data_IF_848456877504
#
_entry.id   IF_848456877504
#
_cell.length_a   1.000
_cell.length_b   1.000
_cell.length_c   1.000
_cell.angle_alpha   90.00
_cell.angle_beta   90.00
_cell.angle_gamma   90.00
#
_symmetry.space_group_name_H-M   'P 1'
#
loop_
_entity.id
_entity.type
_entity.pdbx_description
1 polymer ?
#
# COMPACT_ATOMS: atom_id res chain seq x y z
N UNK A 1 3.47 -37.54 79.82
CA UNK A 1 2.81 -36.98 79.23
C UNK A 1 3.38 -35.79 78.99
N UNK A 2 4.02 -36.04 77.86
CA UNK A 2 4.61 -34.87 76.77
C UNK A 2 4.05 -33.98 76.17
N UNK A 3 3.62 -32.61 76.21
CA UNK A 3 3.22 -31.55 75.62
C UNK A 3 3.76 -31.00 74.64
N UNK A 4 3.67 -31.03 73.14
CA UNK A 4 4.61 -30.45 72.33
C UNK A 4 3.91 -28.86 72.05
N UNK A 5 4.28 -28.16 72.18
CA UNK A 5 3.98 -26.83 71.90
C UNK A 5 4.37 -26.71 70.38
N UNK A 6 4.01 -26.69 69.48
CA UNK A 6 3.86 -25.85 68.26
C UNK A 6 3.85 -24.50 67.80
N UNK A 7 4.59 -23.99 67.59
CA UNK A 7 4.73 -22.49 67.14
C UNK A 7 4.71 -22.39 65.51
N UNK A 8 3.91 -21.82 65.19
CA UNK A 8 3.29 -21.37 63.63
C UNK A 8 4.16 -19.73 63.93
N UNK A 9 5.12 -20.23 63.41
CA UNK A 9 5.52 -18.35 62.35
C UNK A 9 4.30 -18.21 61.22
N UNK A 10 3.61 -17.04 61.65
CA UNK A 10 2.84 -16.67 60.28
C UNK A 10 4.11 -15.67 59.61
N UNK A 11 4.81 -15.89 58.24
CA UNK A 11 5.79 -15.12 57.39
C UNK A 11 4.31 -14.27 56.84
N UNK A 12 4.30 -12.83 56.99
CA UNK A 12 3.98 -11.67 56.28
C UNK A 12 4.67 -11.58 54.85
N UNK A 13 4.53 -12.11 53.52
CA UNK A 13 5.55 -11.72 52.47
C UNK A 13 4.71 -10.40 51.93
N UNK A 14 5.13 -9.16 52.29
CA UNK A 14 4.75 -8.12 51.37
C UNK A 14 5.62 -7.76 50.05
N UNK A 15 4.53 -7.91 49.40
CA UNK A 15 4.58 -8.10 47.64
C UNK A 15 5.01 -7.04 47.48
N UNK A 16 5.93 -6.25 46.93
CA UNK A 16 6.20 -4.51 46.40
C UNK A 16 6.18 -4.64 45.02
N UNK A 17 4.59 -4.38 44.69
CA UNK A 17 4.29 -4.37 43.38
C UNK A 17 5.15 -3.16 42.51
N UNK A 18 6.24 -3.76 41.64
CA UNK A 18 7.23 -2.41 41.18
C UNK A 18 6.01 -2.45 39.60
N UNK A 19 5.91 -0.89 39.45
CA UNK A 19 4.97 -0.33 38.77
C UNK A 19 5.92 -0.83 36.89
N UNK A 20 5.22 -0.94 36.47
CA UNK A 20 5.39 -1.55 35.01
C UNK A 20 5.77 -0.22 34.19
N UNK A 21 6.66 0.33 33.36
CA UNK A 21 7.01 1.31 32.33
C UNK A 21 5.55 0.86 31.38
N UNK A 22 4.78 2.30 31.61
CA UNK A 22 3.78 2.42 31.04
C UNK A 22 4.57 3.07 29.15
N UNK A 23 4.59 2.08 28.73
CA UNK A 23 4.79 2.55 27.09
C UNK A 23 4.30 3.44 26.48
N UNK A 24 4.65 4.72 26.14
CA UNK A 24 4.17 5.46 25.97
C UNK A 24 3.58 4.30 24.18
N UNK A 25 3.05 4.30 23.54
CA UNK A 25 2.38 4.52 22.71
C UNK A 25 2.72 5.78 21.57
N UNK A 26 3.68 6.12 20.88
CA UNK A 26 3.91 6.79 19.92
C UNK A 26 2.50 7.04 18.73
N UNK A 27 1.18 7.31 18.75
CA UNK A 27 0.68 7.35 17.63
C UNK A 27 0.75 8.08 16.65
N UNK A 28 0.89 7.86 15.54
CA UNK A 28 1.50 8.13 14.60
C UNK A 28 0.30 9.15 13.96
N UNK A 29 0.57 10.79 13.71
CA UNK A 29 -0.51 11.59 13.73
C UNK A 29 -1.44 11.54 12.40
N UNK A 30 -2.54 11.70 12.63
CA UNK A 30 -3.91 11.49 11.80
C UNK A 30 -3.39 11.52 10.25
N UNK A 31 -3.47 10.67 9.39
CA UNK A 31 -2.71 11.81 8.02
C UNK A 31 -4.17 11.89 7.30
N UNK A 32 -4.14 13.13 7.32
CA UNK A 32 -5.01 13.71 6.53
C UNK A 32 -5.19 12.98 5.00
N UNK A 33 -6.40 12.73 4.03
CA UNK A 33 -6.58 12.16 2.96
C UNK A 33 -5.87 12.94 2.32
N UNK A 34 -5.31 12.68 1.39
CA UNK A 34 -4.06 13.39 0.03
C UNK A 34 -5.50 14.13 -0.68
N UNK A 35 -5.27 15.07 -1.40
CA UNK A 35 -6.06 15.49 -2.43
C UNK A 35 -5.99 15.14 -3.69
N UNK A 36 -6.95 15.57 -4.64
CA UNK A 36 -6.01 14.14 -5.97
C UNK A 36 -5.32 15.09 -6.60
N UNK A 37 -4.72 16.13 -6.66
CA UNK A 37 -3.47 16.29 -6.95
C UNK A 37 -2.73 16.17 -6.46
N UNK A 38 -2.27 16.12 -5.04
CA UNK A 38 -1.31 15.12 -4.04
C UNK A 38 -1.25 13.44 -4.55
N UNK A 39 -2.68 13.20 -4.83
CA UNK A 39 -2.61 11.54 -4.99
C UNK A 39 -1.88 10.98 -6.34
N UNK A 40 -2.58 12.40 -7.50
CA UNK A 40 -1.99 11.90 -8.79
C UNK A 40 -0.55 12.04 -9.01
N UNK A 41 0.09 13.65 -8.06
CA UNK A 41 1.73 13.25 -7.74
C UNK A 41 2.34 12.19 -7.45
N UNK A 42 2.00 11.20 -6.06
CA UNK A 42 2.20 10.72 -6.00
C UNK A 42 2.69 9.26 -6.54
N UNK A 43 1.10 8.74 -7.56
CA UNK A 43 1.06 7.76 -8.28
C UNK A 43 1.80 7.82 -9.49
N UNK A 44 2.42 9.38 -10.42
CA UNK A 44 3.50 9.73 -10.79
C UNK A 44 4.50 9.07 -10.63
N UNK A 45 5.38 9.68 -8.87
CA UNK A 45 6.47 9.49 -8.44
C UNK A 45 7.05 7.77 -8.61
N UNK A 46 5.94 7.13 -8.08
CA UNK A 46 5.67 5.73 -7.86
C UNK A 46 5.80 5.60 -8.93
N UNK A 47 5.37 5.29 -10.18
CA UNK A 47 5.67 4.69 -11.54
C UNK A 47 6.39 5.13 -12.21
N UNK A 48 7.02 6.04 -11.69
CA UNK A 48 8.10 6.70 -12.52
C UNK A 48 9.61 5.64 -11.84
N UNK A 49 9.65 5.82 -10.47
CA UNK A 49 10.48 5.01 -9.97
C UNK A 49 10.46 3.65 -10.45
N UNK A 50 9.85 2.76 -10.33
CA UNK A 50 9.35 1.37 -10.61
C UNK A 50 9.01 0.80 -11.91
N UNK A 51 8.34 1.63 -12.76
CA UNK A 51 7.82 1.06 -14.24
C UNK A 51 8.73 1.92 -15.10
N UNK A 52 9.62 3.10 -15.34
CA UNK A 52 9.74 3.50 -16.12
C UNK A 52 11.26 3.15 -16.82
N UNK A 53 12.10 1.80 -16.32
CA UNK A 53 12.96 1.14 -16.51
C UNK A 53 12.55 0.73 -17.81
N UNK A 54 11.25 0.25 -18.30
CA UNK A 54 10.59 -1.09 -19.18
C UNK A 54 9.65 0.20 -19.53
N UNK A 55 8.78 0.54 -19.43
CA UNK A 55 7.53 1.58 -19.41
C UNK A 55 7.31 2.78 -20.10
N UNK A 56 7.03 3.17 -21.11
CA UNK A 56 7.06 4.64 -20.99
C UNK A 56 5.68 5.19 -20.39
N UNK A 57 5.92 5.79 -19.25
CA UNK A 57 5.18 6.38 -17.88
C UNK A 57 4.49 7.77 -18.12
N UNK A 58 4.70 8.26 -19.48
CA UNK A 58 3.97 9.67 -19.30
C UNK A 58 3.11 9.53 -20.79
N UNK A 59 2.81 10.99 -21.15
CA UNK A 59 1.71 10.79 -21.88
C UNK A 59 2.20 10.64 -23.72
N UNK A 60 3.58 10.72 -23.63
CA UNK A 60 4.51 10.83 -25.12
C UNK A 60 5.63 9.91 -24.63
N UNK A 61 6.26 9.58 -25.62
CA UNK A 61 7.36 8.45 -25.90
C UNK A 61 7.22 7.39 -26.26
N UNK A 62 8.27 6.33 -26.53
CA UNK A 62 8.06 5.19 -26.88
C UNK A 62 8.91 4.52 -25.30
N UNK A 63 8.24 3.22 -25.24
CA UNK A 63 8.35 2.27 -24.30
C UNK A 63 10.09 1.94 -24.50
N UNK A 64 11.10 2.23 -23.00
CA UNK A 64 12.16 1.85 -23.29
C UNK A 64 12.39 0.02 -23.83
N UNK A 65 11.66 -0.41 -23.25
CA UNK A 65 11.50 -2.13 -23.90
C UNK A 65 10.04 -2.48 -24.81
N UNK A 66 10.65 -2.71 -25.61
CA UNK A 66 9.55 -2.84 -27.01
C UNK A 66 8.03 -3.84 -26.55
N UNK A 67 8.40 -4.97 -25.89
CA UNK A 67 7.25 -5.00 -25.29
C UNK A 67 6.68 -5.21 -24.37
N UNK A 68 7.16 -3.87 -23.55
CA UNK A 68 6.35 -3.23 -22.59
C UNK A 68 5.28 -2.00 -23.12
N UNK A 69 4.14 -2.11 -22.99
CA UNK A 69 3.21 -1.30 -23.41
C UNK A 69 3.07 0.18 -22.52
N UNK A 70 3.07 1.19 -23.36
CA UNK A 70 2.96 2.74 -22.75
C UNK A 70 1.72 2.94 -22.23
N UNK A 71 1.97 3.32 -20.59
CA UNK A 71 1.01 3.78 -20.01
C UNK A 71 -0.30 4.48 -19.95
N UNK A 72 0.16 4.91 -20.81
CA UNK A 72 -1.14 6.03 -21.52
C UNK A 72 -1.91 5.05 -22.45
N UNK A 73 -2.15 3.65 -22.66
CA UNK A 73 -2.71 2.87 -23.89
C UNK A 73 -2.91 2.20 -22.89
N UNK A 74 -3.25 1.33 -21.65
CA UNK A 74 -3.15 0.55 -20.78
C UNK A 74 -4.76 0.37 -21.37
N UNK A 75 -6.19 1.74 -20.95
CA UNK A 75 -7.33 1.13 -21.70
C UNK A 75 -7.27 0.31 -22.85
N UNK A 76 -6.64 0.62 -23.87
CA UNK A 76 -6.97 -0.69 -25.21
C UNK A 76 -7.08 -1.97 -24.33
N UNK A 77 -6.33 -2.37 -23.31
CA UNK A 77 -5.83 -3.94 -22.87
C UNK A 77 -6.97 -4.30 -22.21
N UNK A 78 -7.30 -3.29 -21.50
CA UNK A 78 -8.40 -3.59 -20.08
C UNK A 78 -8.78 -2.17 -19.08
N UNK A 79 -9.50 -2.52 -18.46
CA UNK A 79 -9.51 -0.95 -17.18
C UNK A 79 -8.38 -1.04 -15.85
N UNK A 80 -8.50 -0.01 -16.30
CA UNK A 80 -7.02 0.62 -15.37
C UNK A 80 -7.57 0.38 -14.20
N UNK A 81 -8.70 0.45 -13.89
CA UNK A 81 -9.07 0.04 -12.47
C UNK A 81 -9.26 -1.05 -12.00
N UNK A 82 -9.11 -2.28 -12.36
CA UNK A 82 -8.89 -3.61 -12.40
C UNK A 82 -7.48 -3.76 -11.87
N UNK A 83 -6.33 -3.05 -12.69
CA UNK A 83 -4.83 -3.11 -11.56
C UNK A 83 -4.74 -2.75 -10.13
N UNK A 84 -6.33 -2.06 -9.41
CA UNK A 84 -6.43 -1.36 -8.14
C UNK A 84 -6.43 -2.93 -7.48
N UNK A 85 -7.64 -3.27 -8.12
CA UNK A 85 -8.11 -4.61 -7.49
C UNK A 85 -6.96 -5.92 -7.49
N UNK A 86 -6.47 -6.25 -8.49
CA UNK A 86 -5.33 -6.96 -8.37
C UNK A 86 -4.17 -6.86 -7.56
N UNK A 87 -4.04 -5.38 -7.72
CA UNK A 87 -2.45 -5.14 -7.33
C UNK A 87 -2.38 -4.87 -5.35
N UNK A 88 -3.65 -5.19 -4.64
CA UNK A 88 -3.76 -5.91 -3.56
C UNK A 88 -2.93 -7.19 -3.41
N UNK A 89 -3.20 -8.03 -3.84
CA UNK A 89 -2.20 -9.51 -4.14
C UNK A 89 -1.05 -9.08 -5.06
N UNK A 90 -0.58 -8.48 -5.52
CA UNK A 90 0.42 -7.83 -6.52
C UNK A 90 0.31 -7.75 -7.30
N UNK A 91 1.08 -6.66 -7.96
CA UNK A 91 0.50 -6.88 -9.61
C UNK A 91 1.00 -7.95 -10.29
N UNK A 92 0.46 -8.72 -10.06
CA UNK A 92 0.40 -10.03 -11.20
C UNK A 92 0.40 -10.04 -12.49
N UNK A 93 1.56 -9.88 -12.92
CA UNK A 93 1.28 -9.81 -14.44
C UNK A 93 2.19 -10.98 -15.32
N UNK A 94 1.10 -12.00 -16.37
CA UNK A 94 1.41 -12.76 -16.92
C UNK A 94 2.42 -12.49 -17.82
N UNK A 95 3.60 -11.86 -17.71
CA UNK A 95 4.58 -11.42 -18.50
C UNK A 95 5.97 -11.72 -17.81
N UNK A 96 6.64 -12.66 -18.13
CA UNK A 96 7.88 -13.27 -17.53
C UNK A 96 8.83 -12.29 -16.77
N UNK A 97 8.88 -11.43 -17.25
CA UNK A 97 9.79 -10.18 -17.76
C UNK A 97 9.25 -9.57 -16.64
N UNK A 98 8.47 -8.91 -16.80
CA UNK A 98 7.38 -8.28 -15.42
C UNK A 98 8.04 -8.37 -13.67
N UNK A 99 8.77 -7.63 -12.91
CA UNK A 99 8.60 -7.87 -11.47
C UNK A 99 7.35 -7.78 -11.26
N UNK A 100 7.03 -9.14 -9.91
CA UNK A 100 6.27 -8.52 -8.91
C UNK A 100 6.49 -7.11 -8.17
N UNK A 101 5.74 -6.16 -7.97
CA UNK A 101 5.39 -5.09 -7.10
C UNK A 101 4.43 -5.29 -5.74
N UNK A 102 4.83 -4.71 -4.91
CA UNK A 102 4.11 -5.17 -3.61
C UNK A 102 3.81 -3.26 -3.14
N UNK A 103 2.62 -2.68 -3.36
CA UNK A 103 2.12 -1.55 -2.85
C UNK A 103 1.29 -1.22 -1.94
N UNK A 104 1.31 -0.49 -1.11
CA UNK A 104 0.52 0.06 0.08
C UNK A 104 -0.96 0.14 -0.65
N UNK A 105 -1.82 0.05 0.17
CA UNK A 105 -3.33 0.40 -0.53
C UNK A 105 -3.36 1.37 -1.08
N UNK A 106 -3.29 2.90 -0.53
CA UNK A 106 -3.07 4.48 -0.35
C UNK A 106 -2.12 4.50 -1.59
N UNK A 107 -1.02 3.67 -2.04
CA UNK A 107 -0.19 3.78 -3.02
C UNK A 107 -0.87 2.91 -4.29
N UNK A 108 -1.64 2.28 -4.09
CA UNK A 108 -2.32 1.57 -5.58
C UNK A 108 -3.22 2.97 -5.80
N UNK A 109 -3.72 3.36 -5.14
CA UNK A 109 -5.12 4.53 -5.24
C UNK A 109 -3.95 5.48 -6.03
N UNK A 110 -3.34 6.05 -5.76
CA UNK A 110 -2.54 7.03 -6.23
C UNK A 110 -1.75 6.52 -7.84
N UNK A 111 -1.25 5.24 -8.07
CA UNK A 111 -0.98 5.22 -8.99
C UNK A 111 -2.40 4.74 -10.02
N UNK A 112 -3.07 4.22 -9.33
CA UNK A 112 -4.58 4.18 -10.39
C UNK A 112 -5.03 5.30 -10.94
N UNK A 113 -5.13 6.49 -9.96
CA UNK A 113 -5.51 7.83 -10.43
C UNK A 113 -4.23 8.56 -11.00
N UNK A 114 -3.24 8.37 -11.25
CA UNK A 114 -2.32 8.66 -12.26
C UNK A 114 -2.39 8.10 -13.13
N UNK A 115 -2.78 6.81 -13.59
CA UNK A 115 -2.72 5.84 -14.88
C UNK A 115 -4.00 6.70 -16.08
N UNK A 116 -5.03 6.58 -15.20
CA UNK A 116 -6.14 7.31 -15.42
C UNK A 116 -5.80 8.69 -15.73
N UNK A 117 -5.33 9.40 -15.50
CA UNK A 117 -4.83 11.04 -15.97
C UNK A 117 -3.85 10.86 -17.06
N UNK A 118 -3.64 9.86 -17.79
CA UNK A 118 -2.58 10.40 -18.81
C UNK A 118 -3.24 8.98 -19.89
N UNK A 119 -4.46 8.51 -19.65
CA UNK A 119 -4.77 7.93 -20.75
C UNK A 119 -4.93 8.37 -22.00
N UNK A 120 -5.15 8.17 -23.05
CA UNK A 120 -5.56 8.85 -24.36
C UNK A 120 -6.70 8.79 -24.78
N UNK A 121 -7.59 9.82 -24.57
CA UNK A 121 -8.61 10.31 -24.80
C UNK A 121 -9.77 9.63 -25.62
N UNK A 122 -9.49 9.06 -26.58
CA UNK A 122 -10.21 8.53 -27.39
C UNK A 122 -11.41 7.85 -26.58
N UNK A 123 -11.27 7.04 -25.94
CA UNK A 123 -12.19 6.14 -24.98
C UNK A 123 -12.59 6.00 -23.83
N UNK A 124 -12.66 7.63 -23.65
CA UNK A 124 -13.15 7.82 -22.32
C UNK A 124 -14.47 7.67 -22.79
N UNK A 125 -15.60 6.81 -23.44
CA UNK A 125 -16.87 7.23 -23.97
C UNK A 125 -17.37 6.12 -22.43
N UNK A 126 -17.17 6.20 -21.37
CA UNK A 126 -17.95 6.01 -20.12
C UNK A 126 -19.28 6.78 -19.85
N UNK A 127 -20.25 6.64 -20.72
CA UNK A 127 -21.38 6.93 -20.48
C UNK A 127 -22.15 5.92 -19.69
N UNK A 128 -22.26 6.35 -18.23
CA UNK A 128 -23.39 5.28 -17.48
C UNK A 128 -24.72 4.55 -18.61
N UNK A 129 -24.92 3.31 -18.48
CA UNK A 129 -26.02 2.81 -18.92
C UNK A 129 -27.00 2.95 -18.09
N UNK A 130 -27.98 3.96 -18.17
CA UNK A 130 -29.16 3.67 -17.82
C UNK A 130 -29.84 2.66 -17.40
#
# INVERSE_FOLDING_TARGET
MRTTVALIVAGLACAVALPAPASAQVQAPPQRPLTEGQSVALGRALVQRNCAMCHAVGRAGASPSPEAPPFRELHQRGDVEMLGEGGAKGILTRHPAMPEFRFQPHELVAIVRYLRSIQSRRDVRWAPRD
#
